data_IF_453659866531
#
_entry.id   IF_453659866531
#
_cell.length_a   1.000
_cell.length_b   1.000
_cell.length_c   1.000
_cell.angle_alpha   90.00
_cell.angle_beta   90.00
_cell.angle_gamma   90.00
#
_symmetry.space_group_name_H-M   'P 1'
#
loop_
_entity.id
_entity.type
_entity.pdbx_description
1 polymer ?
#
# COMPACT_ATOMS: atom_id res chain seq x y z
N UNK A 1 -2.19 -18.39 6.69
CA UNK A 1 -0.92 -18.13 7.69
C UNK A 1 -1.32 -16.12 7.91
N UNK A 2 -0.89 -15.72 8.75
CA UNK A 2 -0.43 -14.26 8.81
C UNK A 2 1.08 -14.27 7.93
N UNK A 3 0.82 -12.98 6.87
CA UNK A 3 2.09 -12.52 6.01
C UNK A 3 3.12 -12.18 7.43
N UNK A 4 4.62 -12.29 6.87
CA UNK A 4 5.64 -11.58 8.12
C UNK A 4 4.91 -9.44 7.49
N UNK A 5 4.91 -9.50 8.49
CA UNK A 5 4.79 -7.74 9.18
C UNK A 5 5.43 -6.98 9.85
N UNK A 6 6.91 -6.10 9.04
CA UNK A 6 7.23 -5.17 9.57
C UNK A 6 7.06 -3.67 9.37
N UNK A 7 7.42 -2.89 10.05
CA UNK A 7 7.61 -1.29 9.66
C UNK A 7 8.02 -0.98 8.22
N UNK A 8 7.24 -0.69 7.54
CA UNK A 8 7.47 0.00 6.27
C UNK A 8 7.72 -1.17 5.09
N UNK A 9 7.11 -1.83 5.55
CA UNK A 9 7.00 -2.80 4.28
C UNK A 9 5.10 -2.90 3.77
N UNK A 10 5.63 -3.72 2.74
CA UNK A 10 3.92 -3.31 1.94
C UNK A 10 3.55 -5.43 1.73
N UNK A 11 2.04 -5.00 1.65
CA UNK A 11 1.59 -6.65 0.91
C UNK A 11 0.53 -6.10 -0.32
N UNK A 12 -0.06 -7.39 -0.89
CA UNK A 12 -0.83 -7.21 -2.17
C UNK A 12 -1.18 -8.27 -2.30
N UNK A 13 -2.36 -7.91 -1.97
CA UNK A 13 -3.45 -9.07 -1.65
C UNK A 13 -4.57 -9.04 -2.91
N UNK A 14 -5.20 -9.92 -3.71
CA UNK A 14 -5.96 -10.85 -4.26
C UNK A 14 -7.38 -10.36 -3.77
N UNK A 15 -7.65 -8.68 -4.17
CA UNK A 15 -8.95 -8.52 -3.46
C UNK A 15 -10.38 -8.71 -4.77
N UNK A 16 -11.35 -9.10 -4.42
CA UNK A 16 -12.37 -9.20 -5.08
C UNK A 16 -13.79 -7.98 -4.50
N UNK A 17 -13.93 -7.21 -5.26
CA UNK A 17 -15.39 -6.58 -5.22
C UNK A 17 -16.59 -6.52 -6.33
N UNK A 18 -17.88 -6.91 -6.00
CA UNK A 18 -18.56 -7.01 -6.60
C UNK A 18 -18.57 -7.91 -8.23
N UNK A 19 -17.93 -9.14 -7.91
CA UNK A 19 -17.39 -10.13 -8.67
C UNK A 19 -15.96 -9.43 -9.38
N UNK A 20 -16.05 -8.70 -9.37
CA UNK A 20 -14.57 -7.95 -9.91
C UNK A 20 -13.33 -8.60 -9.37
N UNK A 21 -12.37 -9.39 -9.80
CA UNK A 21 -10.80 -9.66 -8.99
C UNK A 21 -9.93 -8.26 -9.37
N UNK A 22 -10.39 -7.63 -8.05
CA UNK A 22 -9.15 -5.98 -8.66
C UNK A 22 -7.95 -6.35 -7.13
N UNK A 23 -6.66 -6.15 -7.60
CA UNK A 23 -5.65 -6.14 -6.52
C UNK A 23 -5.86 -5.46 -5.46
N UNK A 24 -5.40 -5.20 -4.39
CA UNK A 24 -5.51 -4.12 -3.02
C UNK A 24 -3.85 -4.28 -2.81
N UNK A 25 -3.33 -3.15 -2.66
CA UNK A 25 -1.79 -3.00 -1.66
C UNK A 25 -2.13 -2.18 -0.11
N UNK A 26 -1.58 -2.10 0.19
CA UNK A 26 -1.86 -1.70 1.84
C UNK A 26 -0.19 -1.49 2.26
N UNK A 27 0.11 -0.89 3.69
CA UNK A 27 1.26 -0.74 4.29
C UNK A 27 0.92 -0.86 5.65
N UNK A 28 2.00 -1.99 6.15
CA UNK A 28 2.59 -2.29 7.19
C UNK A 28 3.06 -1.35 7.64
N UNK A 29 2.65 -0.22 9.13
CA UNK A 29 3.09 0.27 9.94
C UNK A 29 3.67 -0.60 10.72
N UNK A 30 3.54 -1.37 11.38
CA UNK A 30 4.22 -2.19 11.79
C UNK A 30 3.51 -3.93 12.14
N UNK A 31 4.10 -4.43 12.75
CA UNK A 31 3.95 -5.76 13.05
C UNK A 31 2.77 -6.07 13.11
N UNK A 32 1.78 -5.34 13.76
CA UNK A 32 -0.29 -5.86 13.78
C UNK A 32 -0.66 -4.61 13.24
N UNK A 33 0.07 -3.21 12.70
CA UNK A 33 -1.07 -2.41 12.42
C UNK A 33 -0.73 -2.10 10.99
N UNK A 34 -1.97 -1.77 9.61
CA UNK A 34 -1.69 -1.69 8.68
C UNK A 34 -2.30 -0.50 8.76
N UNK A 35 -2.43 0.74 7.31
CA UNK A 35 -2.36 1.94 7.10
C UNK A 35 -3.26 1.48 5.54
N UNK A 36 -4.37 1.61 4.98
CA UNK A 36 -4.86 1.15 3.41
C UNK A 36 -5.69 2.08 3.33
N UNK A 37 -6.36 2.06 1.81
CA UNK A 37 -7.49 2.91 1.74
C UNK A 37 -8.32 2.11 0.82
N UNK A 38 -9.25 1.38 1.71
CA UNK A 38 -9.64 -0.15 1.33
C UNK A 38 -10.91 0.24 -0.10
N UNK A 39 -11.15 1.18 -0.27
CA UNK A 39 -12.43 0.97 -1.74
C UNK A 39 -13.28 1.97 -1.71
N UNK A 40 -14.08 2.12 -2.62
CA UNK A 40 -15.50 3.06 -2.89
C UNK A 40 -16.00 3.31 -1.43
N UNK A 41 -16.58 4.72 -1.44
CA UNK A 41 -17.51 5.07 0.00
C UNK A 41 -16.78 4.99 1.20
N UNK A 42 -15.69 4.47 1.03
CA UNK A 42 -14.72 4.14 2.46
C UNK A 42 -13.85 5.86 3.21
N UNK A 43 -13.07 5.55 3.91
CA UNK A 43 -12.04 6.26 4.11
C UNK A 43 -10.96 5.27 4.29
N UNK A 44 -9.49 6.11 3.84
CA UNK A 44 -8.64 5.71 3.99
C UNK A 44 -8.35 5.28 6.05
N UNK A 45 -7.92 4.00 6.27
CA UNK A 45 -7.89 4.18 7.96
C UNK A 45 -6.62 3.45 8.53
N UNK A 46 -5.87 3.89 9.77
CA UNK A 46 -5.18 2.78 10.15
C UNK A 46 -5.84 1.88 11.07
N UNK A 47 -5.80 0.79 10.72
CA UNK A 47 -6.38 -0.55 11.51
C UNK A 47 -5.49 -1.76 12.16
N UNK A 48 -5.80 -2.57 12.82
CA UNK A 48 -4.88 -3.98 13.17
C UNK A 48 -5.76 -4.80 11.83
N UNK A 49 -4.50 -5.77 11.40
CA UNK A 49 -4.75 -7.03 10.69
C UNK A 49 -6.09 -7.61 11.12
N UNK A 50 -5.82 -7.80 12.50
CA UNK A 50 -6.78 -8.81 13.06
C UNK A 50 -8.03 -8.04 12.57
N UNK A 51 -8.58 -6.99 12.87
CA UNK A 51 -9.74 -6.43 12.98
C UNK A 51 -10.30 -6.35 11.58
N UNK A 52 -9.49 -6.14 10.37
CA UNK A 52 -10.20 -6.32 9.09
C UNK A 52 -10.01 -8.17 8.74
N UNK A 53 -9.73 -9.13 9.56
CA UNK A 53 -8.98 -10.57 9.32
C UNK A 53 -8.17 -10.71 7.77
N UNK A 54 -7.00 -9.85 7.85
CA UNK A 54 -5.84 -9.75 6.50
C UNK A 54 -5.65 -11.48 6.47
N UNK A 55 -5.57 -11.89 5.55
CA UNK A 55 -5.34 -13.66 5.66
C UNK A 55 -4.44 -13.52 4.14
N UNK A 56 -3.60 -13.45 4.04
CA UNK A 56 -3.27 -13.76 2.42
C UNK A 56 -3.41 -15.28 2.26
N UNK A 57 -3.21 -15.55 1.11
CA UNK A 57 -3.21 -17.02 -0.02
C UNK A 57 -2.00 -16.93 -1.41
N UNK A 58 -1.92 -18.08 -1.57
CA UNK A 58 -0.85 -18.53 -2.50
C UNK A 58 -0.78 -17.17 -3.99
N UNK A 59 -1.73 -16.51 -4.04
CA UNK A 59 -1.59 -15.02 -5.06
C UNK A 59 -1.36 -13.94 -4.69
N UNK A 60 -1.14 -14.00 -3.47
CA UNK A 60 -0.85 -12.59 -2.76
C UNK A 60 0.88 -12.50 -2.60
N UNK A 61 1.05 -11.50 -1.99
CA UNK A 61 2.42 -10.93 -1.92
C UNK A 61 3.20 -10.02 -1.03
N UNK A 62 3.71 -10.26 -0.56
CA UNK A 62 4.95 -9.80 0.56
C UNK A 62 5.60 -8.78 -0.53
N UNK A 63 5.80 -7.46 0.19
CA UNK A 63 6.90 -6.68 -0.52
C UNK A 63 8.09 -5.94 1.24
N UNK A 64 8.73 -6.55 1.03
CA UNK A 64 9.88 -6.28 2.22
C UNK A 64 10.70 -4.85 1.20
N UNK A 65 10.57 -3.54 2.40
CA UNK A 65 11.50 -2.66 1.80
C UNK A 65 12.90 -2.68 2.07
N UNK A 66 13.51 -3.02 0.88
CA UNK A 66 15.07 -2.60 1.07
C UNK A 66 15.95 -1.76 1.25
N UNK A 67 15.28 -0.25 1.81
CA UNK A 67 15.18 0.92 2.43
C UNK A 67 15.68 0.84 3.82
N UNK A 68 16.92 1.78 4.06
CA UNK A 68 17.72 2.37 5.64
C UNK A 68 15.71 2.00 6.93
N UNK A 69 16.51 1.61 7.83
CA UNK A 69 15.23 1.88 8.91
C UNK A 69 14.30 3.37 9.14
N UNK A 70 15.33 4.93 8.88
CA UNK A 70 14.67 5.98 8.84
C UNK A 70 14.23 6.20 7.40
N UNK A 71 14.25 5.70 6.65
CA UNK A 71 13.49 5.41 5.50
C UNK A 71 11.71 4.50 5.47
N UNK A 72 12.25 3.48 6.22
CA UNK A 72 11.18 3.20 7.12
C UNK A 72 10.22 4.19 7.54
N UNK A 73 10.52 4.63 8.93
CA UNK A 73 9.83 5.35 9.56
C UNK A 73 9.43 6.36 8.60
N UNK A 74 10.09 7.13 8.10
CA UNK A 74 9.60 8.05 6.51
C UNK A 74 8.82 7.88 5.63
N UNK A 75 8.55 6.74 5.34
CA UNK A 75 7.42 6.05 5.28
C UNK A 75 5.99 5.92 5.67
N UNK A 76 6.44 5.53 6.77
CA UNK A 76 5.03 5.43 7.70
C UNK A 76 4.31 6.96 8.46
N UNK A 77 5.59 8.19 8.18
CA UNK A 77 5.13 9.36 8.13
C UNK A 77 4.18 9.80 7.21
N UNK A 78 5.04 9.52 6.09
CA UNK A 78 3.98 9.49 4.88
C UNK A 78 2.48 9.15 4.69
N UNK A 79 2.39 7.57 5.42
CA UNK A 79 1.37 6.79 5.41
C UNK A 79 0.31 7.33 6.35
N UNK A 80 0.57 8.00 7.41
CA UNK A 80 0.04 8.36 8.56
C UNK A 80 -0.83 9.79 7.97
N UNK A 81 -0.14 10.86 6.86
CA UNK A 81 -0.76 11.40 6.93
C UNK A 81 -2.02 11.63 5.77
N UNK A 82 -2.10 10.54 5.11
CA UNK A 82 -3.09 10.05 4.16
C UNK A 82 -4.35 9.08 4.77
N UNK A 83 -4.08 8.86 6.76
CA UNK A 83 -5.38 8.45 6.78
C UNK A 83 -6.67 9.10 7.12
N UNK A 84 -8.30 9.20 6.96
CA UNK A 84 -9.26 9.52 6.95
C UNK A 84 -9.34 10.44 6.02
N UNK A 85 -8.71 10.18 4.78
CA UNK A 85 -9.01 10.36 3.41
C UNK A 85 -9.86 10.03 2.15
N UNK A 86 -10.93 10.32 1.84
CA UNK A 86 -12.06 9.65 0.75
C UNK A 86 -11.06 9.19 -0.74
N UNK A 87 -11.81 7.87 -0.85
CA UNK A 87 -11.53 6.98 -1.91
C UNK A 87 -10.93 7.64 -3.33
N UNK A 88 -9.83 8.00 -3.79
CA UNK A 88 -9.85 8.34 -5.16
C UNK A 88 -9.90 7.20 -6.54
N UNK A 89 -11.20 7.56 -6.51
CA UNK A 89 -11.88 6.67 -7.69
C UNK A 89 -11.30 6.81 -9.52
N UNK A 90 -10.43 7.82 -9.41
CA UNK A 90 -9.65 8.02 -10.79
C UNK A 90 -8.28 7.23 -10.94
N UNK A 91 -8.20 6.74 -11.79
CA UNK A 91 -7.58 6.27 -12.73
C UNK A 91 -5.59 7.63 -12.82
N UNK A 92 -6.43 8.83 -12.39
CA UNK A 92 -5.45 9.77 -12.33
C UNK A 92 -4.72 10.62 -11.36
N UNK A 93 -4.08 9.03 -10.68
CA UNK A 93 -3.82 8.98 -9.19
C UNK A 93 -2.28 9.24 -8.51
N UNK A 94 -1.68 10.06 -9.77
CA UNK A 94 -0.09 9.86 -9.59
C UNK A 94 0.25 11.52 -9.21
N UNK A 95 -0.32 11.96 -7.62
CA UNK A 95 -0.33 12.79 -6.66
C UNK A 95 -0.23 12.95 -5.53
N UNK A 96 0.54 13.52 -4.70
CA UNK A 96 -0.03 13.14 -3.47
C UNK A 96 -0.20 14.26 -2.12
N UNK A 97 -0.95 14.24 -1.44
CA UNK A 97 -1.38 14.99 -0.50
C UNK A 97 -2.47 15.69 -1.20
N UNK A 98 -3.24 15.27 -1.95
CA UNK A 98 -4.31 15.66 -2.73
C UNK A 98 -5.61 15.87 -2.32
N UNK A 99 -6.09 15.24 -0.86
CA UNK A 99 -7.19 15.62 -0.11
C UNK A 99 -7.85 14.03 -0.32
N UNK A 100 -7.58 13.08 -1.45
CA UNK A 100 -7.93 11.86 -1.99
C UNK A 100 -6.79 10.75 -2.25
N UNK A 101 -7.08 9.20 -2.30
CA UNK A 101 -6.30 8.49 -1.79
C UNK A 101 -6.81 6.93 -2.39
N UNK A 102 -6.90 6.62 -3.17
CA UNK A 102 -6.35 5.01 -3.75
C UNK A 102 -5.32 3.90 -3.22
N UNK A 103 -5.57 2.56 -3.16
CA UNK A 103 -4.55 1.79 -2.55
C UNK A 103 -3.37 1.71 -2.87
N UNK A 104 -3.01 1.85 -4.37
CA UNK A 104 -1.60 2.49 -5.01
C UNK A 104 -0.99 3.80 -4.86
N UNK A 105 -2.01 4.67 -4.90
CA UNK A 105 -1.56 5.84 -4.49
C UNK A 105 -1.14 6.38 -2.89
N UNK A 106 -1.79 5.22 -2.27
CA UNK A 106 -1.46 5.42 -0.71
C UNK A 106 0.19 4.70 -0.60
N UNK A 107 0.32 3.50 -0.96
CA UNK A 107 1.92 3.26 -0.98
C UNK A 107 2.25 3.73 -1.16
N UNK A 108 2.19 4.50 -2.80
CA UNK A 108 3.36 5.42 -3.59
C UNK A 108 3.74 6.68 -2.79
N UNK A 109 2.67 7.30 -2.16
CA UNK A 109 2.90 8.55 -1.84
C UNK A 109 3.39 8.58 0.09
N UNK A 110 3.33 7.14 0.37
CA UNK A 110 3.99 7.19 1.97
C UNK A 110 5.40 6.78 1.42
N UNK A 111 5.92 6.35 0.25
CA UNK A 111 7.04 6.43 0.13
C UNK A 111 7.96 7.70 -0.83
N UNK A 112 6.72 8.15 -1.42
CA UNK A 112 7.35 9.53 -1.80
C UNK A 112 8.15 11.14 -0.59
N UNK A 113 7.25 10.33 0.58
CA UNK A 113 7.90 10.85 1.76
C UNK A 113 8.96 10.89 2.25
N UNK A 114 9.56 9.99 2.38
CA UNK A 114 11.33 9.58 2.19
C UNK A 114 12.02 10.08 1.07
N UNK A 115 11.57 10.33 0.00
CA UNK A 115 12.14 10.15 -1.66
C UNK A 115 12.49 9.34 -2.14
N UNK A 116 11.71 8.04 -2.36
CA UNK A 116 11.59 6.89 -3.06
C UNK A 116 10.42 6.73 -3.73
N UNK A 117 10.75 6.74 -5.07
CA UNK A 117 9.83 6.37 -6.24
C UNK A 117 9.49 5.15 -6.57
N UNK A 118 8.73 4.44 -5.62
CA UNK A 118 8.31 3.17 -5.80
C UNK A 118 7.28 2.72 -6.91
N UNK A 119 7.08 3.83 -7.96
CA UNK A 119 6.13 3.42 -8.92
C UNK A 119 7.41 3.20 -10.26
N UNK A 120 7.60 1.71 -10.41
CA UNK A 120 8.50 1.00 -11.03
C UNK A 120 8.95 1.40 -13.07
N UNK A 121 7.29 2.18 -12.93
CA UNK A 121 7.85 2.36 -14.91
C UNK A 121 8.01 3.95 -14.92
N UNK A 122 7.50 5.08 -13.73
CA UNK A 122 7.31 6.41 -13.96
C UNK A 122 6.34 6.71 -14.80
N UNK A 123 5.22 6.32 -15.03
CA UNK A 123 4.02 6.31 -16.00
C UNK A 123 3.11 7.37 -15.44
N UNK A 124 2.07 7.49 -16.04
CA UNK A 124 0.92 8.68 -15.80
C UNK A 124 0.16 8.60 -14.59
N UNK A 125 0.01 6.89 -14.13
CA UNK A 125 -0.68 6.86 -13.02
C UNK A 125 0.07 5.64 -12.42
N UNK A 126 -0.67 5.11 -10.97
CA UNK A 126 0.53 4.49 -10.57
C UNK A 126 -0.34 3.47 -9.96
N UNK A 127 0.19 2.26 -11.07
CA UNK A 127 -0.78 0.83 -11.17
C UNK A 127 -0.47 -0.11 -9.97
N UNK A 128 -0.77 -0.87 -9.93
CA UNK A 128 -0.49 -2.36 -8.55
C UNK A 128 0.41 -2.86 -9.24
N UNK A 129 0.55 -3.23 -10.74
CA UNK A 129 1.62 -4.16 -11.03
C UNK A 129 2.98 -3.13 -10.74
N UNK A 130 2.76 -2.10 -10.90
CA UNK A 130 4.09 -1.11 -11.42
C UNK A 130 4.87 -0.77 -10.27
N UNK A 131 4.20 -0.85 -8.40
CA UNK A 131 4.28 -1.15 -7.10
C UNK A 131 4.38 -2.38 -6.90
N UNK A 132 4.53 -3.43 -7.52
CA UNK A 132 4.51 -5.05 -7.26
C UNK A 132 6.24 -5.17 -8.03
N UNK A 133 6.32 -4.46 -8.82
CA UNK A 133 7.83 -4.66 -9.78
C UNK A 133 8.88 -3.74 -9.82
N UNK A 134 8.36 -2.62 -8.03
CA UNK A 134 9.29 -1.82 -8.01
C UNK A 134 11.08 -2.46 -7.23
N UNK A 135 12.02 -1.88 -8.12
CA UNK A 135 13.56 -2.45 -7.30
C UNK A 135 13.53 -2.17 -5.58
N UNK A 136 12.53 -1.36 -5.30
CA UNK A 136 12.67 -0.70 -3.80
C UNK A 136 12.28 -1.97 -2.74
N UNK A 137 11.21 -3.34 -3.22
CA UNK A 137 10.73 -4.25 -2.65
C UNK A 137 11.41 -5.22 -3.34
N UNK A 138 11.79 -6.34 -1.98
CA UNK A 138 11.77 -7.78 -2.23
C UNK A 138 10.49 -8.26 -2.32
N UNK A 139 10.43 -9.41 -3.17
CA UNK A 139 9.20 -9.60 -3.72
C UNK A 139 9.26 -11.29 -3.06
N UNK A 140 8.22 -11.82 -1.98
CA UNK A 140 8.00 -13.02 -1.64
C UNK A 140 6.55 -13.07 -2.32
N UNK A 141 6.03 -14.19 -3.04
CA UNK A 141 5.12 -14.72 -3.03
C UNK A 141 4.71 -15.61 -1.76
N UNK A 142 3.20 -15.79 -1.28
CA UNK A 142 2.66 -16.80 -0.20
C UNK A 142 2.58 -18.23 -0.79
#
# INVERSE_FOLDING_TARGET
MLPPASLGNAYFIQAVSSGWSHGHVGFFGDSDTIIEAPGGGKLSRKTSRKEIGLVVNLYDSYLEFVGSIDAKRGALIGAERLVNLPYNSSINNKKCWDGVVNCSQLVWCAYQWPGYDVDSNGGKFVALKDILNSSYFERTRY
#
